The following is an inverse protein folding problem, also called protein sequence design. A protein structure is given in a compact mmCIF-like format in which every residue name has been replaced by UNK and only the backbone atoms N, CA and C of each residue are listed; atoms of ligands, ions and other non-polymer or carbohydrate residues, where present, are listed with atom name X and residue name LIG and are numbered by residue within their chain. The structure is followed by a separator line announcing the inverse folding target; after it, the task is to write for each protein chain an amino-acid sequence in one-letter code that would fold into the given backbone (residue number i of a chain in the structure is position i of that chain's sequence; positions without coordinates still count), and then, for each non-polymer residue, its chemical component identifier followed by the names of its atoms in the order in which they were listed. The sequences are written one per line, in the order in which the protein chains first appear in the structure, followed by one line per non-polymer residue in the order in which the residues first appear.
data_IF_378249065878
#
_entry.id   IF_378249065878
#
_cell.length_a   1.000
_cell.length_b   1.000
_cell.length_c   1.000
_cell.angle_alpha   90.00
_cell.angle_beta   90.00
_cell.angle_gamma   90.00
#
_symmetry.space_group_name_H-M   'P 1'
#
loop_
_entity.id
_entity.type
_entity.pdbx_description
1 polymer ?
#
# COMPACT_ATOMS: atom_id res chain seq x y z
N UNK A 1 -1.72 6.75 0.12
CA UNK A 1 -1.04 5.22 -0.07
C UNK A 1 0.27 4.52 0.22
N UNK A 2 1.05 5.40 -0.71
CA UNK A 2 2.70 5.14 -0.75
C UNK A 2 3.33 5.46 0.18
N UNK A 3 3.13 6.68 1.01
CA UNK A 3 3.20 6.91 2.38
C UNK A 3 2.92 5.96 2.94
N UNK A 4 1.80 5.06 3.62
CA UNK A 4 0.97 4.47 4.39
C UNK A 4 1.86 3.32 4.49
N UNK A 5 2.03 2.88 2.62
CA UNK A 5 2.79 1.74 2.82
C UNK A 5 4.28 1.40 3.15
N UNK A 6 4.92 2.83 2.84
CA UNK A 6 6.42 2.87 3.71
C UNK A 6 6.70 2.78 5.06
N UNK A 7 5.87 3.76 5.64
CA UNK A 7 5.27 3.22 6.37
C UNK A 7 4.89 2.17 7.34
N UNK A 8 4.39 1.38 6.70
CA UNK A 8 4.28 0.08 7.15
C UNK A 8 4.98 -0.52 7.24
N UNK A 9 5.86 -0.80 6.13
CA UNK A 9 7.03 -1.99 4.88
C UNK A 9 7.91 -1.05 6.13
N UNK A 10 8.33 -0.04 6.80
CA UNK A 10 9.47 0.56 7.60
C UNK A 10 9.62 -0.41 9.05
N UNK A 11 8.56 -0.64 9.69
CA UNK A 11 8.07 -1.11 10.65
C UNK A 11 8.17 -2.17 10.25
N UNK A 12 7.35 -3.17 9.33
CA UNK A 12 7.67 -4.73 9.35
C UNK A 12 9.20 -5.42 9.09
N UNK A 13 9.95 -4.60 8.24
CA UNK A 13 11.20 -4.38 8.37
C UNK A 13 12.55 -4.52 9.54
N UNK A 14 11.57 -3.33 10.61
CA UNK A 14 12.29 -3.61 12.01
C UNK A 14 12.03 -4.71 12.71
N UNK A 15 10.49 -4.74 12.25
CA UNK A 15 9.97 -6.27 12.86
C UNK A 15 10.90 -7.35 12.95
N UNK A 16 11.31 -7.57 11.62
CA UNK A 16 12.26 -9.14 10.70
C UNK A 16 13.05 -8.64 11.48
N UNK A 17 13.75 -7.49 11.70
CA UNK A 17 15.27 -8.10 12.59
C UNK A 17 14.97 -7.64 13.86
N UNK A 18 14.34 -8.14 14.75
CA UNK A 18 13.89 -7.82 16.12
C UNK A 18 13.45 -9.67 15.67
N UNK A 19 12.67 -10.10 15.04
CA UNK A 19 12.45 -11.50 15.43
C UNK A 19 13.65 -12.37 15.00
N UNK A 20 14.78 -11.98 13.95
CA UNK A 20 16.13 -12.77 13.59
C UNK A 20 16.89 -12.55 15.03
N UNK A 21 16.80 -11.55 15.58
CA UNK A 21 18.21 -11.23 16.41
C UNK A 21 17.04 -11.77 17.71
N UNK A 22 15.94 -12.04 17.82
CA UNK A 22 15.56 -12.47 18.87
C UNK A 22 15.55 -12.08 20.17
N UNK A 23 15.86 -10.35 19.95
CA UNK A 23 15.77 -9.55 21.20
C UNK A 23 14.37 -8.09 20.57
N UNK A 24 13.95 -7.78 21.64
CA UNK A 24 12.83 -6.26 21.52
C UNK A 24 13.29 -5.24 21.65
N UNK A 25 13.09 -4.22 21.32
CA UNK A 25 13.79 -3.22 21.51
C UNK A 25 13.15 -2.66 22.66
N UNK A 26 13.82 -1.02 23.36
CA UNK A 26 12.80 -0.42 24.40
C UNK A 26 11.50 -1.03 24.25
N UNK A 27 10.88 -0.84 25.16
CA UNK A 27 9.08 -0.80 25.33
C UNK A 27 8.50 0.37 24.27
N UNK A 28 9.27 1.56 24.82
CA UNK A 28 8.99 2.87 24.58
C UNK A 28 8.69 2.84 22.42
N UNK A 29 10.40 2.62 22.33
CA UNK A 29 10.75 2.29 20.76
C UNK A 29 9.37 1.66 20.34
N UNK A 30 9.18 0.53 20.38
CA UNK A 30 8.46 -0.79 20.07
C UNK A 30 6.77 0.23 19.95
N UNK A 31 6.57 0.68 21.09
CA UNK A 31 5.34 1.76 20.97
C UNK A 31 5.46 2.43 20.01
N UNK A 32 6.37 3.54 19.91
CA UNK A 32 6.80 3.79 18.49
C UNK A 32 6.44 3.76 17.21
N UNK A 33 6.66 2.62 16.98
CA UNK A 33 7.25 1.60 15.56
C UNK A 33 5.26 0.92 15.92
N UNK A 34 4.91 0.43 16.51
CA UNK A 34 3.71 0.40 16.59
C UNK A 34 2.31 1.40 16.01
N UNK A 35 3.12 2.56 17.01
CA UNK A 35 1.74 3.43 16.52
C UNK A 35 1.96 4.32 15.51
N UNK A 36 3.30 4.17 14.66
CA UNK A 36 4.04 4.57 13.39
C UNK A 36 2.95 3.61 12.31
N UNK A 37 2.90 2.20 12.55
CA UNK A 37 2.26 1.29 11.74
C UNK A 37 1.34 1.39 11.47
N UNK A 38 -0.18 1.31 12.66
CA UNK A 38 -1.08 1.20 12.59
C UNK A 38 -1.51 3.32 12.12
N UNK A 39 -0.91 4.15 12.42
CA UNK A 39 -1.35 5.28 11.25
C UNK A 39 -1.03 4.99 9.91
N UNK A 40 0.13 4.19 9.49
CA UNK A 40 0.67 4.09 8.24
C UNK A 40 -0.82 2.99 7.41
N UNK A 41 -1.56 2.44 8.12
CA UNK A 41 -2.67 1.83 7.83
C UNK A 41 -3.72 2.45 7.89
N UNK A 42 -3.94 3.42 8.89
CA UNK A 42 -5.37 4.22 8.34
C UNK A 42 -5.03 5.23 7.33
N UNK A 43 -4.07 5.58 7.17
CA UNK A 43 -3.37 6.50 5.83
C UNK A 43 -3.14 5.86 4.60
N UNK A 44 -3.03 4.35 4.63
CA UNK A 44 -3.38 3.49 3.51
C UNK A 44 -4.71 3.61 2.93
N UNK A 45 -6.12 2.92 4.17
CA UNK A 45 -7.30 2.80 3.83
C UNK A 45 -8.21 4.37 3.10
N UNK A 46 -7.79 5.11 4.20
CA UNK A 46 -8.39 6.79 3.86
C UNK A 46 -7.49 7.38 2.44
N UNK A 47 -6.65 7.18 2.10
CA UNK A 47 -6.38 7.21 1.05
C UNK A 47 -6.51 6.27 -0.30
N UNK A 48 -7.15 5.24 -0.15
CA UNK A 48 -7.90 4.47 -0.88
C UNK A 48 -9.34 4.80 -1.17
N UNK A 49 -9.62 5.21 -0.10
CA UNK A 49 -11.30 5.82 -0.33
C UNK A 49 -11.24 6.65 -1.20
N UNK A 50 -10.25 7.70 -0.84
CA UNK A 50 -10.12 9.21 -1.61
C UNK A 50 -9.78 8.44 -3.20
N UNK A 51 -9.40 7.71 -3.32
CA UNK A 51 -8.97 7.16 -4.94
C UNK A 51 -10.43 6.66 -5.57
N UNK A 52 -11.43 6.55 -4.49
CA UNK A 52 -12.50 5.31 -5.14
C UNK A 52 -13.49 6.69 -4.94
N UNK A 53 -13.45 7.36 -4.12
CA UNK A 53 -14.03 9.35 -3.91
C UNK A 53 -13.90 9.44 -5.62
N UNK A 54 -12.01 9.93 -5.87
CA UNK A 54 -12.12 11.03 -7.14
C UNK A 54 -12.27 9.66 -8.71
N UNK A 55 -12.89 8.39 -8.69
CA UNK A 55 -13.14 7.69 -9.36
C UNK A 55 -14.43 7.67 -9.78
N UNK A 56 -15.49 8.15 -8.78
CA UNK A 56 -16.16 8.47 -9.10
C UNK A 56 -17.13 9.87 -9.37
N UNK A 57 -16.05 10.90 -8.80
CA UNK A 57 -16.47 12.29 -9.44
C UNK A 57 -16.06 12.89 -10.90
N UNK A 58 -15.01 11.70 -11.60
CA UNK A 58 -15.19 11.53 -12.70
C UNK A 58 -16.04 11.18 -13.97
N UNK A 59 -16.57 10.63 -13.43
CA UNK A 59 -18.10 9.95 -13.66
C UNK A 59 -19.19 11.27 -13.65
N UNK A 60 -19.41 11.36 -12.55
CA UNK A 60 -20.81 12.23 -12.13
C UNK A 60 -20.16 13.96 -12.41
N UNK A 61 -19.02 14.39 -12.53
CA UNK A 61 -19.29 15.82 -12.76
C UNK A 61 -18.76 16.11 -14.42
N UNK A 62 -19.97 16.01 -15.12
CA UNK A 62 -19.92 16.79 -16.03
C UNK A 62 -19.85 18.38 -15.97
N UNK A 63 -19.90 18.96 -15.24
CA UNK A 63 -19.44 20.43 -15.07
C UNK A 63 -18.13 20.71 -13.75
N UNK A 64 -17.21 20.91 -14.71
CA UNK A 64 -16.09 22.36 -13.47
C UNK A 64 -15.26 21.32 -12.84
N UNK A 65 -13.95 21.30 -12.70
CA UNK A 65 -13.28 20.61 -12.22
C UNK A 65 -12.77 21.11 -10.72
N UNK A 66 -13.12 22.19 -10.31
CA UNK A 66 -12.98 22.64 -9.26
C UNK A 66 -13.65 22.23 -7.83
N UNK A 67 -14.84 21.79 -8.67
CA UNK A 67 -15.67 21.06 -7.12
C UNK A 67 -14.70 19.60 -6.46
N UNK A 68 -15.03 18.93 -7.99
CA UNK A 68 -14.21 17.32 -8.13
C UNK A 68 -12.74 18.10 -7.06
N UNK A 69 -11.79 18.55 -7.65
CA UNK A 69 -10.74 19.15 -6.96
C UNK A 69 -10.60 19.16 -5.32
N UNK A 70 -11.77 20.27 -4.95
CA UNK A 70 -11.97 20.43 -3.30
C UNK A 70 -12.24 19.21 -2.38
N UNK A 71 -13.33 18.37 -3.36
CA UNK A 71 -13.46 16.65 -2.52
C UNK A 71 -13.09 16.26 -2.16
N UNK A 72 -11.43 15.83 -3.49
CA UNK A 72 -10.09 14.79 -3.47
C UNK A 72 -9.53 15.61 -2.47
N UNK A 73 -9.39 16.91 -2.53
CA UNK A 73 -8.62 17.35 -1.34
C UNK A 73 -9.07 17.21 0.26
N UNK A 74 -10.56 17.60 0.14
CA UNK A 74 -10.62 17.01 1.30
C UNK A 74 -10.82 15.74 2.26
N UNK A 75 -11.22 14.70 1.06
CA UNK A 75 -10.87 13.16 1.54
C UNK A 75 -9.22 13.20 1.82
N UNK A 76 -8.00 13.57 1.33
CA UNK A 76 -6.75 13.55 1.45
C UNK A 76 -6.76 14.00 3.14
N UNK A 77 -7.26 15.22 3.59
CA UNK A 77 -6.35 15.87 4.48
C UNK A 77 -7.88 14.89 5.85
N UNK A 78 -8.69 14.12 5.75
CA UNK A 78 -9.60 13.80 6.40
C UNK A 78 -8.70 12.50 6.85
N UNK A 79 -7.75 11.62 5.64
CA UNK A 79 -6.83 10.51 5.39
C UNK A 79 -5.72 11.05 6.63
N UNK A 80 -5.12 11.95 6.52
CA UNK A 80 -4.07 12.26 7.09
C UNK A 80 -4.03 12.84 8.60
N UNK A 81 -5.67 13.77 8.70
CA UNK A 81 -5.92 13.76 10.30
C UNK A 81 -6.35 12.47 11.12
N UNK A 82 -7.06 11.14 10.45
CA UNK A 82 -6.86 10.09 11.01
C UNK A 82 -5.74 9.17 11.53
N UNK A 83 -5.07 9.20 10.23
CA UNK A 83 -3.55 8.36 10.70
C UNK A 83 -3.05 9.26 11.79
N UNK A 84 -3.10 10.89 12.17
CA UNK A 84 -2.62 11.87 13.25
C UNK A 84 -3.25 11.42 14.61
N UNK A 85 -4.62 11.43 14.22
CA UNK A 85 -5.66 10.72 15.38
C UNK A 85 -4.87 9.61 16.53
N UNK A 86 -4.51 8.52 15.20
CA UNK A 86 -4.28 6.97 15.58
C UNK A 86 -3.07 6.86 16.34
N UNK A 87 -1.84 7.98 15.39
CA UNK A 87 -0.49 8.15 15.87
C UNK A 87 -0.56 8.52 17.43
N UNK A 88 -1.61 9.39 17.68
CA UNK A 88 -1.27 10.57 18.80
C UNK A 88 -1.90 9.69 20.06
N UNK A 89 -3.16 9.11 19.82
CA UNK A 89 -3.96 8.22 20.52
C UNK A 89 -3.11 6.76 20.99
N UNK A 90 -2.29 5.91 20.25
CA UNK A 90 -1.41 5.39 20.42
C UNK A 90 -0.21 5.25 21.48
N UNK A 91 0.48 6.56 21.33
CA UNK A 91 1.48 7.15 22.21
C UNK A 91 0.34 7.56 23.30
N UNK A 92 -0.66 7.80 23.90
CA UNK A 92 -1.29 7.92 25.13
C UNK A 92 -1.05 7.09 25.39
N UNK A 93 -0.22 6.62 27.10
CA UNK A 93 -0.65 5.71 28.11
C UNK A 93 -1.92 4.92 28.49
N UNK A 94 -1.81 3.31 28.41
CA UNK A 94 -3.01 2.11 28.00
C UNK A 94 -3.60 2.05 26.68
N UNK A 95 -3.26 2.89 26.13
CA UNK A 95 -3.38 2.76 24.43
C UNK A 95 -2.18 2.20 23.88
N UNK A 96 -1.50 1.27 23.81
CA UNK A 96 -0.53 0.38 23.62
C UNK A 96 -0.61 -0.32 22.33
N UNK A 97 0.11 -0.33 21.00
CA UNK A 97 0.05 -1.26 19.95
C UNK A 97 1.27 -1.41 19.55
N UNK A 98 1.94 -2.98 19.86
CA UNK A 98 3.46 -3.62 20.47
C UNK A 98 3.93 -4.53 19.75
N UNK A 99 5.28 -4.95 19.60
CA UNK A 99 5.16 -6.42 18.84
C UNK A 99 5.49 -7.69 19.95
N UNK A 100 4.03 -8.09 20.05
CA UNK A 100 3.86 -9.28 20.57
C UNK A 100 4.62 -10.31 19.87
N UNK A 101 5.47 -11.39 20.63
CA UNK A 101 6.05 -12.87 21.01
C UNK A 101 7.37 -12.97 19.20
N UNK A 102 7.78 -11.75 19.36
CA UNK A 102 8.20 -11.31 17.91
C UNK A 102 8.26 -11.64 16.88
N UNK A 103 6.52 -12.01 16.77
CA UNK A 103 6.11 -12.70 15.68
C UNK A 103 5.26 -11.27 14.73
N UNK A 104 4.44 -10.42 15.50
CA UNK A 104 3.34 -9.84 15.00
C UNK A 104 3.14 -8.22 15.74
N UNK A 105 2.90 -7.59 15.14
CA UNK A 105 2.00 -5.99 15.63
C UNK A 105 0.81 -6.23 16.41
N UNK A 106 0.66 -5.94 17.40
CA UNK A 106 -1.32 -6.20 17.89
C UNK A 106 -1.23 -5.37 18.96
N UNK A 107 -2.37 -5.29 19.37
CA UNK A 107 -2.97 -4.26 20.69
C UNK A 107 -2.47 -4.80 21.87
N UNK A 108 -2.08 -3.81 22.67
CA UNK A 108 -1.62 -4.82 24.63
C UNK A 108 -2.78 -4.82 25.05
N UNK A 109 -2.92 -6.00 25.96
CA UNK A 109 -3.85 -6.25 27.09
C UNK A 109 -4.69 -4.83 27.78
N UNK A 110 -3.96 -4.05 27.39
CA UNK A 110 -4.77 -2.85 28.33
C UNK A 110 -6.17 -2.32 28.25
N UNK A 111 -6.87 -2.12 28.51
CA UNK A 111 -8.17 -1.48 28.33
C UNK A 111 -8.81 -0.35 27.33
N UNK A 112 -7.72 0.46 27.59
CA UNK A 112 -7.76 1.69 26.26
C UNK A 112 -7.08 0.54 25.27
N UNK A 113 -6.09 0.01 24.80
CA UNK A 113 -6.20 -0.95 23.79
C UNK A 113 -7.47 -1.65 23.35
N UNK A 114 -8.01 -2.48 23.96
CA UNK A 114 -8.87 -3.28 23.64
C UNK A 114 -10.29 -2.16 23.02
N UNK A 115 -10.53 -0.85 23.29
CA UNK A 115 -11.06 -0.27 22.96
C UNK A 115 -11.13 0.33 21.53
N UNK A 116 -9.49 0.86 21.52
CA UNK A 116 -9.05 0.76 19.98
C UNK A 116 -9.18 0.08 19.47
N UNK A 117 -9.11 -1.18 19.30
CA UNK A 117 -9.38 -2.76 18.36
C UNK A 117 -10.75 -2.65 18.26
N UNK A 118 -11.82 -1.97 19.12
CA UNK A 118 -13.03 -2.50 18.40
C UNK A 118 -13.70 -1.28 18.15
N UNK A 119 -12.64 0.32 18.07
CA UNK A 119 -13.14 1.11 17.05
C UNK A 119 -12.44 0.80 15.85
N UNK A 120 -11.40 0.53 15.41
CA UNK A 120 -10.56 0.17 14.67
C UNK A 120 -11.05 -0.69 13.84
N UNK A 121 -12.23 -2.17 14.08
CA UNK A 121 -13.35 -3.11 13.70
C UNK A 121 -14.02 -2.73 12.89
N UNK A 122 -14.57 -1.52 13.69
CA UNK A 122 -16.20 -0.72 12.94
C UNK A 122 -15.27 0.48 11.80
N UNK A 123 -14.50 0.77 12.14
CA UNK A 123 -14.26 1.90 11.38
C UNK A 123 -13.30 1.24 10.03
N UNK A 124 -12.26 0.22 10.11
CA UNK A 124 -11.98 -0.72 8.87
C UNK A 124 -13.53 -1.21 8.39
N UNK A 125 -13.99 -1.81 8.77
CA UNK A 125 -15.14 -2.57 7.86
C UNK A 125 -16.17 -1.43 7.13
N UNK A 126 -16.44 -0.01 8.06
CA UNK A 126 -17.10 1.12 6.85
C UNK A 126 -16.45 1.64 6.16
N UNK A 127 -15.04 1.94 5.92
CA UNK A 127 -14.28 2.14 5.00
C UNK A 127 -14.08 1.38 3.84
N UNK A 128 -14.10 0.18 4.24
CA UNK A 128 -13.90 -0.88 3.29
C UNK A 128 -15.27 -1.45 2.62
N UNK A 129 -16.04 -1.01 3.17
CA UNK A 129 -18.07 -1.04 2.73
C UNK A 129 -18.08 0.00 2.13
N UNK A 130 -17.77 1.36 1.87
CA UNK A 130 -17.92 2.32 1.62
C UNK A 130 -16.57 2.20 -0.08
N UNK A 131 -15.56 2.04 0.21
CA UNK A 131 -14.71 1.85 -0.76
C UNK A 131 -15.59 0.71 -1.95
N UNK A 132 -15.73 -0.48 -1.92
CA UNK A 132 -17.01 -0.79 -2.46
C UNK A 132 -17.88 -0.40 -3.43
N UNK A 133 -19.15 -0.18 -2.27
CA UNK A 133 -20.07 0.64 -2.73
C UNK A 133 -19.25 1.86 -4.12
N UNK A 134 -18.58 2.33 -3.60
CA UNK A 134 -17.91 3.60 -4.36
C UNK A 134 -17.70 3.00 -6.14
N UNK A 135 -16.87 1.90 -5.97
CA UNK A 135 -16.30 1.11 -6.77
C UNK A 135 -17.58 0.55 -7.54
N UNK A 136 -18.54 -0.25 -6.91
CA UNK A 136 -19.92 -0.50 -7.50
C UNK A 136 -20.72 0.65 -8.44
N UNK A 137 -20.93 1.87 -7.51
CA UNK A 137 -21.29 3.01 -8.70
C UNK A 137 -20.40 3.33 -9.86
N UNK A 138 -18.99 3.25 -9.82
CA UNK A 138 -18.37 3.11 -10.98
C UNK A 138 -18.17 2.50 -11.99
N UNK A 139 -18.89 1.16 -11.77
CA UNK A 139 -18.99 0.54 -12.45
C UNK A 139 -20.71 0.34 -13.23
N UNK A 140 -21.29 0.85 -12.37
CA UNK A 140 -22.41 0.92 -12.83
C UNK A 140 -22.86 1.78 -14.30
N UNK A 141 -21.89 3.16 -13.56
CA UNK A 141 -21.86 4.28 -14.56
C UNK A 141 -21.36 4.00 -15.67
N UNK A 142 -19.92 3.00 -15.67
CA UNK A 142 -19.75 2.78 -16.90
C UNK A 142 -20.13 2.07 -17.70
N UNK A 143 -20.80 0.76 -17.48
CA UNK A 143 -22.30 -0.05 -17.83
C UNK A 143 -23.11 0.84 -18.60
N UNK A 144 -23.34 2.36 -18.06
CA UNK A 144 -24.50 3.09 -18.27
C UNK A 144 -23.68 4.54 -19.74
N UNK A 145 -22.71 3.92 -19.33
CA UNK A 145 -22.06 4.80 -20.75
C UNK A 145 -22.01 4.48 -21.95
N UNK A 146 -21.71 2.86 -21.66
CA UNK A 146 -21.78 1.89 -22.52
C UNK A 146 -22.65 1.65 -23.39
N UNK A 147 -24.51 1.54 -22.92
CA UNK A 147 -25.67 1.62 -23.30
C UNK A 147 -25.83 2.43 -24.04
N UNK A 148 -25.08 3.99 -23.77
CA UNK A 148 -25.32 5.65 -24.87
C UNK A 148 -24.47 5.42 -25.42
N UNK A 149 -23.65 4.32 -26.12
CA UNK A 149 -22.60 4.61 -27.11
C UNK A 149 -21.59 5.64 -27.60
N UNK A 150 -21.43 6.38 -26.17
CA UNK A 150 -20.64 7.52 -26.01
C UNK A 150 -19.21 7.11 -25.72
N UNK A 151 -18.99 6.35 -25.88
CA UNK A 151 -17.79 5.53 -24.42
C UNK A 151 -16.63 4.64 -25.66
N UNK A 152 -15.35 4.94 -26.16
CA UNK A 152 -14.77 4.42 -26.86
C UNK A 152 -14.37 2.92 -26.15
N UNK A 153 -14.36 1.97 -27.15
CA UNK A 153 -13.62 0.95 -26.83
C UNK A 153 -12.22 0.39 -25.78
N UNK A 154 -11.47 1.22 -26.25
CA UNK A 154 -9.81 1.12 -25.17
C UNK A 154 -10.18 1.87 -23.90
N UNK A 155 -11.40 2.87 -23.99
CA UNK A 155 -10.86 3.40 -22.32
C UNK A 155 -12.11 2.33 -21.84
N UNK A 156 -12.34 1.68 -22.06
CA UNK A 156 -13.32 0.62 -21.30
C UNK A 156 -12.62 -0.51 -20.86
N UNK A 157 -12.03 -1.09 -21.41
CA UNK A 157 -10.48 -2.06 -21.26
C UNK A 157 -9.72 -1.68 -19.94
N UNK A 158 -9.65 -0.84 -19.90
CA UNK A 158 -8.72 0.35 -19.01
C UNK A 158 -9.51 0.51 -17.70
N UNK A 159 -10.36 0.87 -17.86
CA UNK A 159 -11.32 1.15 -16.43
C UNK A 159 -12.05 -0.16 -16.03
N UNK A 160 -12.23 -1.29 -16.66
CA UNK A 160 -12.33 -2.90 -16.18
C UNK A 160 -11.68 -3.07 -15.68
N UNK A 161 -10.47 -3.15 -16.24
CA UNK A 161 -9.12 -3.68 -15.33
C UNK A 161 -8.65 -3.21 -13.48
N UNK A 162 -9.10 -1.79 -13.87
CA UNK A 162 -9.13 -0.76 -12.67
C UNK A 162 -10.17 -1.13 -11.67
N UNK A 163 -11.47 -2.06 -12.43
CA UNK A 163 -12.07 -2.58 -11.36
C UNK A 163 -11.96 -3.50 -10.87
N UNK A 164 -11.64 -4.72 -11.61
CA UNK A 164 -11.39 -6.15 -11.52
C UNK A 164 -10.36 -6.22 -10.39
N UNK A 165 -9.04 -5.10 -10.18
CA UNK A 165 -8.02 -4.70 -9.11
C UNK A 165 -8.61 -4.24 -8.27
N UNK A 166 -9.57 -3.66 -8.17
CA UNK A 166 -10.33 -3.01 -6.75
C UNK A 166 -11.22 -4.29 -6.15
N UNK A 167 -11.57 -5.05 -7.04
CA UNK A 167 -11.85 -6.30 -6.57
C UNK A 167 -11.54 -7.55 -5.50
N UNK A 168 -9.88 -7.41 -6.69
CA UNK A 168 -9.08 -8.45 -5.44
C UNK A 168 -8.62 -7.73 -4.59
N UNK A 169 -8.38 -6.40 -4.43
CA UNK A 169 -7.60 -5.60 -3.58
C UNK A 169 -8.92 -5.79 -2.65
N UNK A 170 -9.93 -5.78 -2.81
CA UNK A 170 -10.95 -5.59 -1.13
C UNK A 170 -11.21 -6.88 -0.97
N UNK A 171 -11.18 -8.26 -1.84
CA UNK A 171 -11.47 -9.53 -1.19
C UNK A 171 -10.04 -9.80 -1.02
N UNK A 172 -8.85 -9.40 -0.70
CA UNK A 172 -7.35 -9.69 0.00
C UNK A 172 -7.87 -8.83 1.33
N UNK A 173 -8.10 -7.45 1.02
CA UNK A 173 -7.94 -6.80 3.09
C UNK A 173 -9.35 -7.65 3.28
N UNK A 174 -10.61 -7.90 3.08
CA UNK A 174 -11.15 -8.01 3.62
C UNK A 174 -11.04 -10.19 4.64
N UNK A 175 -10.07 -10.92 3.56
CA UNK A 175 -9.58 -11.93 4.01
C UNK A 175 -8.27 -11.32 4.93
N UNK A 176 -7.28 -10.40 4.95
CA UNK A 176 -6.56 -10.18 5.99
C UNK A 176 -7.15 -9.72 7.18
N UNK A 177 -8.36 -8.88 7.58
CA UNK A 177 -8.95 -8.28 7.98
C UNK A 177 -9.51 -9.04 8.67
N UNK A 178 -10.15 -10.33 8.54
CA UNK A 178 -10.85 -11.65 8.60
C UNK A 178 -9.53 -12.46 9.88
N UNK A 179 -8.26 -12.35 9.20
CA UNK A 179 -7.63 -13.03 10.15
C UNK A 179 -7.04 -12.42 11.23
N UNK A 180 -6.69 -10.75 11.07
CA UNK A 180 -6.03 -10.46 12.23
C UNK A 180 -7.41 -9.91 13.32
N UNK A 181 -8.48 -10.32 13.00
CA UNK A 181 -9.80 -9.88 14.23
C UNK A 181 -10.03 -11.11 14.47
N UNK A 182 -10.21 -12.59 13.62
CA UNK A 182 -10.99 -13.29 13.87
C UNK A 182 -10.06 -14.77 13.65
N UNK A 183 -8.36 -14.26 13.58
CA UNK A 183 -7.72 -15.21 13.26
C UNK A 183 -7.36 -16.41 14.15
N UNK A 184 -7.62 -15.80 15.74
CA UNK A 184 -7.48 -16.96 17.17
C UNK A 184 -8.30 -17.35 17.29
N UNK A 185 -9.74 -17.20 16.23
CA UNK A 185 -10.80 -18.33 16.24
C UNK A 185 -10.48 -19.55 15.06
N UNK A 186 -10.09 -18.99 14.02
CA UNK A 186 -9.82 -19.29 12.86
C UNK A 186 -8.71 -20.85 12.82
N UNK A 187 -7.39 -20.30 13.33
CA UNK A 187 -6.79 -20.98 13.43
C UNK A 187 -5.73 -21.09 15.04
N UNK A 188 -6.26 -22.44 15.41
CA UNK A 188 -6.10 -23.12 16.66
C UNK A 188 -4.52 -22.88 17.18
N UNK A 189 -3.47 -22.03 16.19
CA UNK A 189 -2.04 -22.31 16.69
C UNK A 189 -1.86 -20.97 16.52
N UNK A 190 -1.30 -20.16 17.68
CA UNK A 190 -1.06 -18.70 17.78
C UNK A 190 -0.11 -18.46 17.47
N UNK A 191 1.20 -18.89 16.85
CA UNK A 191 2.33 -18.52 16.22
C UNK A 191 2.16 -18.59 14.89
N UNK A 192 1.32 -20.05 14.16
CA UNK A 192 0.80 -19.87 12.65
C UNK A 192 0.15 -18.17 12.42
N UNK A 193 -1.15 -17.99 13.35
CA UNK A 193 -1.61 -17.03 13.07
C UNK A 193 -0.72 -15.63 13.06
N UNK A 194 0.21 -15.52 13.77
CA UNK A 194 0.71 -14.30 13.57
C UNK A 194 1.45 -14.37 12.65
N UNK A 195 2.23 -15.01 12.30
CA UNK A 195 3.15 -15.48 11.35
C UNK A 195 1.87 -14.76 9.78
N UNK A 196 1.08 -15.69 9.65
CA UNK A 196 -0.21 -15.74 8.68
C UNK A 196 -0.41 -13.98 8.24
N UNK A 197 -0.85 -13.22 9.37
CA UNK A 197 -1.44 -12.35 9.58
C UNK A 197 0.21 -11.16 9.29
N UNK A 198 1.14 -11.64 9.92
CA UNK A 198 2.28 -10.68 9.23
C UNK A 198 2.49 -10.58 7.80
N UNK A 199 2.16 -11.95 7.21
CA UNK A 199 2.81 -11.88 6.10
C UNK A 199 1.57 -11.60 4.47
N UNK A 200 0.42 -11.64 5.56
CA UNK A 200 -0.79 -11.08 4.42
C UNK A 200 -0.24 -9.38 4.50
N UNK A 201 -0.18 -8.91 5.62
CA UNK A 201 0.29 -6.94 6.11
C UNK A 201 1.16 -6.79 5.13
N UNK A 202 2.12 -7.46 5.23
CA UNK A 202 3.66 -6.88 4.19
C UNK A 202 3.19 -7.37 2.78
N UNK A 203 2.37 -8.56 2.59
CA UNK A 203 2.19 -8.24 0.99
C UNK A 203 1.18 -7.75 0.56
N UNK A 204 -0.02 -7.14 1.74
CA UNK A 204 -0.88 -5.73 1.28
C UNK A 204 -0.33 -4.58 0.91
N UNK A 205 0.96 -4.35 1.41
CA UNK A 205 1.67 -3.36 1.28
C UNK A 205 2.70 -2.96 0.04
N UNK A 206 2.70 -4.01 0.11
CA UNK A 206 3.40 -4.51 -1.76
C UNK A 206 2.35 -4.66 -2.75
N UNK A 207 1.38 -5.27 -2.28
CA UNK A 207 0.66 -5.91 -3.99
C UNK A 207 0.27 -4.43 -4.49
N UNK A 208 -0.41 -3.36 -3.77
CA UNK A 208 -1.18 -2.46 -4.57
C UNK A 208 -0.16 -1.53 -5.18
N UNK A 209 1.03 -1.65 -4.94
CA UNK A 209 2.36 -1.07 -5.95
C UNK A 209 2.33 -2.15 -6.99
N UNK A 210 2.49 -3.48 -6.38
CA UNK A 210 2.63 -4.19 -7.85
C UNK A 210 1.76 -4.31 -9.03
N UNK A 211 0.25 -3.95 -8.43
CA UNK A 211 -0.41 -4.18 -8.76
C UNK A 211 -0.49 -2.87 -10.02
N UNK A 212 -0.56 -1.91 -9.66
CA UNK A 212 0.04 -0.35 -9.90
C UNK A 212 0.34 -0.44 -11.59
N UNK A 213 1.60 -1.12 -11.28
CA UNK A 213 2.84 -1.35 -12.05
C UNK A 213 2.67 -2.06 -13.04
N UNK A 214 2.01 -3.45 -12.50
CA UNK A 214 1.46 -4.53 -13.75
C UNK A 214 0.60 -4.00 -14.68
N UNK A 215 -0.21 -3.07 -14.04
CA UNK A 215 -1.71 -1.99 -15.28
C UNK A 215 -0.61 -1.46 -15.98
N UNK A 216 -0.31 -0.49 -15.46
CA UNK A 216 0.64 0.63 -16.10
C UNK A 216 1.19 1.00 -16.61
N UNK A 217 1.19 0.73 -18.30
CA UNK A 217 2.08 0.44 -19.03
C UNK A 217 3.06 1.46 -19.49
N UNK A 218 2.86 2.60 -19.23
CA UNK A 218 3.47 3.94 -19.09
C UNK A 218 4.65 3.32 -17.98
N UNK A 219 4.39 3.39 -16.60
CA UNK A 219 4.77 3.37 -15.22
C UNK A 219 6.31 1.86 -16.00
N UNK A 220 5.53 0.80 -16.36
CA UNK A 220 6.68 -0.15 -16.52
C UNK A 220 8.00 0.36 -17.56
N UNK A 221 7.57 1.51 -19.16
CA UNK A 221 8.44 1.26 -19.46
C UNK A 221 9.31 2.27 -18.58
N UNK A 222 8.56 3.72 -18.14
CA UNK A 222 9.60 4.51 -17.68
C UNK A 222 10.69 3.96 -16.25
N UNK A 223 10.12 2.79 -15.69
CA UNK A 223 10.96 1.93 -14.75
C UNK A 223 12.06 1.54 -15.28
N UNK A 224 11.56 0.59 -16.69
CA UNK A 224 12.79 0.02 -17.56
C UNK A 224 13.96 0.65 -18.13
N UNK A 225 13.44 1.79 -18.50
CA UNK A 225 14.45 3.06 -19.19
C UNK A 225 15.28 3.55 -18.23
N UNK A 226 15.02 3.47 -16.57
CA UNK A 226 15.67 4.06 -15.90
C UNK A 226 16.20 2.84 -15.21
N UNK A 227 16.32 1.67 -14.87
CA UNK A 227 16.85 0.56 -15.21
C UNK A 227 18.21 0.38 -15.74
N UNK A 228 17.67 0.09 -17.20
CA UNK A 228 18.48 0.65 -18.16
C UNK A 228 19.63 1.32 -17.83
N UNK A 229 19.09 2.62 -17.51
CA UNK A 229 20.65 3.62 -17.05
C UNK A 229 21.43 3.32 -15.74
N UNK A 230 20.96 2.67 -14.95
CA UNK A 230 21.41 2.56 -13.97
C UNK A 230 22.07 1.31 -13.51
N UNK A 231 22.23 0.70 -14.77
CA UNK A 231 23.15 -0.53 -15.21
C UNK A 231 23.59 0.70 -16.19
N UNK A 232 24.95 1.51 -16.23
CA UNK A 232 25.43 2.11 -17.07
C UNK A 232 26.09 0.51 -17.73
N UNK A 233 26.81 0.79 -19.03
CA UNK A 233 27.59 -0.11 -20.21
C UNK A 233 28.75 0.12 -19.40
N UNK A 234 29.29 0.88 -17.75
CA UNK A 234 30.45 0.95 -17.92
C UNK A 234 31.37 -0.50 -17.75
N UNK A 235 30.79 -1.66 -18.33
CA UNK A 235 31.39 -2.86 -18.41
C UNK A 235 31.56 -2.54 -20.06
N UNK A 236 31.16 -2.35 -21.12
CA UNK A 236 31.18 -2.34 -22.18
C UNK A 236 31.84 -1.02 -23.08
N UNK A 237 32.00 -0.32 -21.69
CA UNK A 237 32.98 1.09 -22.46
C UNK A 237 34.59 0.76 -21.63
N UNK A 238 34.64 0.40 -20.77
CA UNK A 238 35.91 0.22 -19.90
C UNK A 238 36.37 -1.71 -20.92
N UNK A 239 35.98 -2.01 -21.53
CA UNK A 239 35.86 -3.25 -22.71
C UNK A 239 37.21 -2.79 -24.27
N UNK A 240 36.04 -1.72 -24.66
CA UNK A 240 36.45 -0.88 -25.29
C UNK A 240 37.60 0.13 -25.57
N UNK A 241 37.70 0.66 -24.54
CA UNK A 241 38.83 1.47 -24.34
C UNK A 241 40.23 0.71 -23.84
N UNK A 242 40.10 -0.70 -23.40
CA UNK A 242 41.42 -1.77 -23.67
C UNK A 242 41.13 -1.97 -25.36
N UNK A 243 40.59 -2.72 -25.80
CA UNK A 243 41.09 -2.98 -27.24
C UNK A 243 41.42 -1.90 -28.12
N UNK A 244 41.49 -0.43 -27.43
CA UNK A 244 42.33 0.95 -28.26
C UNK A 244 43.98 0.92 -27.90
N UNK A 245 43.59 0.38 -26.85
CA UNK A 245 45.11 0.89 -26.48
C UNK A 245 46.40 -0.62 -26.65
N UNK A 246 45.67 -1.59 -27.53
CA UNK A 246 46.77 -2.49 -28.06
C UNK A 246 46.97 -2.67 -29.70
N UNK A 247 46.87 -1.44 -30.29
CA UNK A 247 47.33 -1.27 -31.44
C UNK A 247 48.81 -1.39 -31.53
N UNK A 248 49.58 -2.48 -32.09
CA UNK A 248 50.98 -2.16 -32.42
C UNK A 248 51.50 -1.18 -33.05
N UNK A 249 52.54 -0.39 -32.78
CA UNK A 249 52.65 0.35 -33.76
C UNK A 249 53.86 -0.33 -34.08
N UNK A 250 53.82 -0.06 -36.08
CA UNK A 250 54.25 -0.60 -36.64
C UNK A 250 55.48 0.45 -37.12
N UNK A 251 56.64 -0.65 -36.57
CA UNK A 251 57.65 -0.04 -36.71
C UNK A 251 58.24 -0.14 -38.56
N UNK A 252 58.05 0.95 -39.33
CA UNK A 252 58.58 1.23 -40.54
C UNK A 252 60.08 1.10 -40.18
N UNK A 253 60.81 -0.08 -40.37
CA UNK A 253 62.55 -0.36 -40.70
C UNK A 253 62.72 -0.13 -42.59
N UNK A 254 64.02 0.99 -42.32
CA UNK A 254 64.00 1.31 -44.08
C UNK A 254 64.66 -0.10 -44.87
#
# INVERSE_FOLDING_TARGET
MLIGCLMQLTTHFIGGVMTVTENTFNHQVERVFGAWIQSGWFLYQGASLTLAVDRVMIFLSKSGGAHACFVCWSFIAFSFLLAVVYLVVLLIPDFGFSYSHYLDWFYDNTPGSRSMLTVEEILDFIILSGILILYFIVFLCLLKMRKTGTAGISSLSVELRILLIAVVSFVYECTYLAFFFWGSHLVTNETVNSVATSLLWIVDCGFFSLATMAINSSMRKKMFKIGRKSFPNSYLRNQSNMVRKSKPLLIYKL
#
